data_IF_463621451123
#
_entry.id   IF_463621451123
#
_cell.length_a   1.000
_cell.length_b   1.000
_cell.length_c   1.000
_cell.angle_alpha   90.00
_cell.angle_beta   90.00
_cell.angle_gamma   90.00
#
_symmetry.space_group_name_H-M   'P 1'
#
loop_
_entity.id
_entity.type
_entity.pdbx_description
1 polymer ?
#
# COMPACT_ATOMS: atom_id res chain seq x y z
N UNK A 1 3.80 5.78 10.31
CA UNK A 1 3.51 4.20 9.04
C UNK A 1 1.96 4.59 8.13
N UNK A 2 2.55 3.77 7.08
CA UNK A 2 1.20 4.39 5.93
C UNK A 2 1.20 3.22 5.39
N UNK A 3 -0.03 2.30 5.06
CA UNK A 3 -0.84 1.40 4.43
C UNK A 3 -1.52 1.49 3.24
N UNK A 4 -1.82 0.80 2.84
CA UNK A 4 -2.60 0.32 1.71
C UNK A 4 -3.36 -1.05 1.92
N UNK A 5 -4.35 -1.19 2.03
CA UNK A 5 -5.48 -2.01 2.59
C UNK A 5 -6.49 -2.59 1.50
N UNK A 6 -7.03 -3.86 1.25
CA UNK A 6 -8.31 -3.79 -0.09
C UNK A 6 -9.19 -3.64 1.22
N UNK A 7 -10.15 -3.70 1.22
CA UNK A 7 -11.62 -4.08 2.05
C UNK A 7 -12.08 -5.33 1.94
N UNK A 8 -11.99 -6.07 2.91
CA UNK A 8 -12.78 -7.53 3.26
C UNK A 8 -13.99 -8.32 3.48
N UNK A 9 -14.35 -8.81 3.29
CA UNK A 9 -15.73 -9.14 3.85
C UNK A 9 -16.21 -9.38 5.50
N UNK A 10 -15.43 -9.01 6.17
CA UNK A 10 -15.46 -9.26 7.48
C UNK A 10 -15.20 -7.80 7.94
N UNK A 11 -15.77 -6.86 8.06
CA UNK A 11 -15.88 -5.89 8.52
C UNK A 11 -14.57 -5.17 8.44
N UNK A 12 -13.07 -5.12 8.06
CA UNK A 12 -12.32 -5.03 8.03
C UNK A 12 -11.51 -5.33 7.00
N UNK A 13 -10.16 -4.84 6.70
CA UNK A 13 -9.22 -3.97 5.89
C UNK A 13 -8.25 -4.56 5.97
N UNK A 14 -7.94 -5.84 4.55
CA UNK A 14 -6.55 -6.64 4.50
C UNK A 14 -5.75 -6.06 3.95
N UNK A 15 -4.47 -5.61 4.77
CA UNK A 15 -2.88 -4.70 4.28
C UNK A 15 -2.33 -5.35 3.56
N UNK A 16 -2.35 -4.98 2.57
CA UNK A 16 -2.04 -5.32 0.87
C UNK A 16 -0.01 -5.20 1.03
N UNK A 17 -0.12 -4.21 1.75
CA UNK A 17 1.63 -3.84 1.92
C UNK A 17 1.30 -2.05 2.75
N UNK A 18 2.87 -1.92 3.76
CA UNK A 18 2.94 -1.10 4.26
C UNK A 18 3.97 -0.41 4.28
N UNK A 19 4.57 0.78 4.84
CA UNK A 19 6.16 1.22 5.45
C UNK A 19 6.30 1.01 6.93
N UNK A 20 5.65 -0.05 7.85
CA UNK A 20 6.40 -0.03 8.57
C UNK A 20 7.62 -0.53 9.32
N UNK A 21 8.10 -1.75 7.94
CA UNK A 21 8.77 -2.42 7.87
C UNK A 21 10.43 -0.54 7.34
N UNK A 22 11.55 -0.99 8.12
CA UNK A 22 12.32 0.23 8.08
C UNK A 22 13.34 0.09 6.43
N UNK A 23 13.16 1.05 5.51
CA UNK A 23 14.06 0.77 4.62
C UNK A 23 14.63 2.59 5.38
N UNK A 24 16.15 2.05 5.24
CA UNK A 24 16.41 3.14 5.62
C UNK A 24 16.54 3.98 4.32
N UNK A 25 15.73 5.88 4.61
CA UNK A 25 16.08 6.63 4.18
C UNK A 25 14.40 7.89 4.11
N UNK A 26 15.04 9.01 3.54
CA UNK A 26 14.05 9.40 3.53
C UNK A 26 12.67 9.49 2.80
N UNK A 27 12.60 8.56 1.32
CA UNK A 27 11.90 8.16 0.65
C UNK A 27 11.67 6.84 1.12
N UNK A 28 10.18 6.10 0.99
CA UNK A 28 10.06 4.74 1.46
C UNK A 28 9.34 4.20 0.70
N UNK A 29 10.29 3.14 -0.02
CA UNK A 29 9.82 2.55 -1.02
C UNK A 29 9.85 0.85 -0.26
N UNK A 30 8.67 0.25 0.09
CA UNK A 30 8.15 -1.17 0.26
C UNK A 30 7.49 -1.73 -1.19
N UNK A 31 8.13 -2.69 -1.13
CA UNK A 31 7.59 -3.66 -2.52
C UNK A 31 6.77 -5.54 -1.39
N UNK A 32 5.37 -5.40 -1.66
CA UNK A 32 4.72 -7.14 -0.85
C UNK A 32 4.20 -7.46 -2.67
N UNK A 33 4.71 -8.74 -3.14
CA UNK A 33 4.32 -9.35 -3.88
C UNK A 33 4.07 -8.25 -5.33
N UNK A 34 2.67 -7.75 -5.86
CA UNK A 34 2.61 -7.16 -7.10
C UNK A 34 2.27 -6.03 -6.70
N UNK A 35 2.52 -5.57 -5.35
CA UNK A 35 1.95 -4.22 -4.71
C UNK A 35 3.38 -3.15 -4.49
N UNK A 36 3.20 -2.11 -4.35
CA UNK A 36 4.12 -1.07 -4.23
C UNK A 36 3.84 -0.07 -3.17
N UNK A 37 4.46 0.42 -2.24
CA UNK A 37 3.75 1.76 -1.41
C UNK A 37 5.24 2.53 -1.61
N UNK A 38 5.15 3.94 -1.85
CA UNK A 38 6.32 4.62 -2.04
C UNK A 38 5.40 6.19 -0.88
N UNK A 39 6.55 6.28 0.06
CA UNK A 39 6.03 7.14 0.75
C UNK A 39 6.87 8.28 0.99
N UNK A 40 6.50 9.86 0.33
CA UNK A 40 7.00 10.58 0.49
C UNK A 40 6.84 12.18 1.35
N UNK A 41 7.60 12.28 2.47
CA UNK A 41 6.41 13.26 3.61
C UNK A 41 7.03 14.29 3.21
N UNK A 42 8.04 15.17 2.67
CA UNK A 42 8.02 15.91 1.62
C UNK A 42 7.50 16.56 0.98
N UNK A 43 6.67 15.96 0.21
CA UNK A 43 5.71 16.61 -0.99
C UNK A 43 4.14 15.88 -0.41
N UNK A 44 4.05 15.32 0.70
CA UNK A 44 2.60 14.61 1.37
C UNK A 44 2.18 13.51 0.56
N UNK A 45 2.75 12.96 -0.47
CA UNK A 45 2.74 11.82 -1.18
C UNK A 45 2.35 10.74 -0.82
N UNK A 46 1.47 10.10 -0.87
CA UNK A 46 1.98 8.44 -1.23
C UNK A 46 1.25 7.76 -2.51
N UNK A 47 2.13 6.80 -3.42
CA UNK A 47 1.91 6.49 -4.50
C UNK A 47 1.82 5.32 -4.39
N UNK A 48 0.57 4.18 -4.63
CA UNK A 48 0.43 2.95 -4.15
C UNK A 48 0.50 1.99 -5.84
N UNK A 49 1.42 1.08 -6.52
CA UNK A 49 1.71 0.78 -7.87
C UNK A 49 1.23 -1.01 -7.75
N UNK A 50 0.68 -1.05 -8.13
CA UNK A 50 -0.49 -2.47 -7.95
C UNK A 50 -0.07 -3.30 -9.73
N UNK A 51 0.61 -3.92 -10.00
CA UNK A 51 1.46 -4.81 -11.28
C UNK A 51 0.43 -6.07 -11.23
N UNK A 52 0.11 -6.49 -12.70
CA UNK A 52 -0.54 -7.45 -12.98
C UNK A 52 -2.13 -7.58 -12.38
N UNK A 53 -2.24 -6.35 -12.86
CA UNK A 53 -4.21 -6.57 -12.11
C UNK A 53 -5.18 -7.65 -12.31
N UNK A 54 -5.58 -8.41 -12.03
CA UNK A 54 -6.91 -9.42 -11.97
C UNK A 54 -8.23 -8.71 -11.80
N UNK A 55 -9.01 -9.61 -12.46
CA UNK A 55 -10.26 -9.41 -11.96
C UNK A 55 -11.04 -8.82 -10.54
N UNK A 56 -10.42 -9.92 -9.90
CA UNK A 56 -10.54 -10.31 -8.66
C UNK A 56 -9.52 -9.29 -7.73
N UNK A 57 -9.01 -8.23 -8.03
CA UNK A 57 -8.00 -7.13 -7.59
C UNK A 57 -9.43 -6.50 -7.62
N UNK A 58 -10.64 -6.07 -7.82
CA UNK A 58 -11.62 -5.07 -7.87
C UNK A 58 -12.45 -4.86 -6.77
N UNK A 59 -12.70 -3.85 -6.22
CA UNK A 59 -12.91 -3.35 -5.18
C UNK A 59 -12.48 -1.97 -4.26
N UNK A 60 -12.87 -1.91 -3.18
CA UNK A 60 -12.73 -0.31 -2.71
C UNK A 60 -11.39 -1.03 -2.03
N UNK A 61 -10.34 -0.01 -1.84
CA UNK A 61 -8.93 0.30 -1.07
C UNK A 61 -8.48 1.44 -0.16
N UNK A 62 -8.40 1.35 0.43
CA UNK A 62 -7.88 2.79 1.92
C UNK A 62 -6.50 2.89 2.11
N UNK A 63 -6.06 3.98 2.35
CA UNK A 63 -4.77 4.19 2.36
C UNK A 63 -5.15 4.75 3.95
N UNK A 64 -4.08 4.40 5.32
CA UNK A 64 -4.58 5.08 6.12
C UNK A 64 -2.52 5.46 7.15
#
# INVERSE_FOLDING_TARGET
SKAWCKEGDRQGCSVLVNTSRKPSGYLRTIRQGRVTIQDDPQQGIVTVTMEKLQAQDSGVYWCA
#
